data_IF_208810034453
#
_entry.id   IF_208810034453
#
_cell.length_a   1.000
_cell.length_b   1.000
_cell.length_c   1.000
_cell.angle_alpha   90.00
_cell.angle_beta   90.00
_cell.angle_gamma   90.00
#
_symmetry.space_group_name_H-M   'P 1'
#
loop_
_entity.id
_entity.type
_entity.pdbx_description
1 polymer ?
#
# COMPACT_ATOMS: atom_id res chain seq x y z
N UNK A 1 -38.17 -26.85 2.79
CA UNK A 1 -36.92 -26.38 3.44
C UNK A 1 -37.13 -25.36 2.12
N UNK A 2 -36.64 -23.91 2.59
CA UNK A 2 -36.00 -22.93 1.76
C UNK A 2 -35.02 -23.33 1.28
N UNK A 3 -34.64 -23.54 -0.07
CA UNK A 3 -33.17 -23.35 -1.02
C UNK A 3 -32.45 -22.28 -0.43
N UNK A 4 -31.82 -22.33 0.21
CA UNK A 4 -31.17 -21.49 0.77
C UNK A 4 -29.03 -20.97 0.30
N UNK A 5 -29.16 -21.35 -1.08
CA UNK A 5 -28.18 -21.06 -1.31
C UNK A 5 -27.39 -20.38 -0.94
N UNK A 6 -25.78 -21.00 -0.51
CA UNK A 6 -24.95 -19.83 0.50
C UNK A 6 -24.65 -18.98 -0.34
N UNK A 7 -24.84 -17.79 0.48
CA UNK A 7 -24.20 -16.41 -0.49
C UNK A 7 -22.93 -16.20 0.27
N UNK A 8 -22.42 -15.17 -0.07
CA UNK A 8 -21.12 -14.39 0.52
C UNK A 8 -21.16 -13.51 1.48
N UNK A 9 -20.55 -13.18 2.64
CA UNK A 9 -20.87 -12.57 3.72
C UNK A 9 -20.18 -10.92 3.05
N UNK A 10 -21.35 -9.34 3.44
CA UNK A 10 -20.94 -8.85 3.31
C UNK A 10 -19.42 -8.12 3.81
N UNK A 11 -18.88 -8.70 4.86
CA UNK A 11 -17.06 -8.78 4.69
C UNK A 11 -16.27 -9.13 3.80
N UNK A 12 -17.08 -10.03 2.94
CA UNK A 12 -16.16 -10.97 2.14
C UNK A 12 -15.94 -9.83 0.75
N UNK A 13 -17.22 -9.63 0.58
CA UNK A 13 -17.84 -9.17 -0.70
C UNK A 13 -17.49 -7.36 -1.09
N UNK A 14 -17.28 -6.71 0.01
CA UNK A 14 -16.91 -5.51 0.09
C UNK A 14 -15.33 -5.27 -0.58
N UNK A 15 -15.85 -4.14 -1.34
CA UNK A 15 -14.49 -3.95 -2.31
C UNK A 15 -13.94 -5.20 -3.09
N UNK A 16 -14.38 -6.06 -3.22
CA UNK A 16 -14.20 -6.96 -3.93
C UNK A 16 -14.30 -6.59 -5.30
N UNK A 17 -13.50 -6.59 -6.55
CA UNK A 17 -13.07 -6.79 -8.00
C UNK A 17 -13.43 -8.29 -8.55
N UNK A 18 -12.76 -8.99 -8.35
CA UNK A 18 -13.24 -10.58 -9.09
C UNK A 18 -13.09 -11.26 -7.65
N UNK A 19 -13.92 -12.36 -8.16
CA UNK A 19 -13.41 -13.92 -7.92
C UNK A 19 -13.86 -15.01 -8.67
N UNK A 20 -12.98 -16.10 -8.19
CA UNK A 20 -12.74 -17.07 -9.98
C UNK A 20 -12.14 -18.35 -8.47
N UNK A 21 -12.50 -19.39 -8.83
CA UNK A 21 -13.85 -19.66 -10.12
C UNK A 21 -15.35 -19.35 -9.25
N UNK A 22 -16.07 -18.76 -10.05
CA UNK A 22 -18.02 -18.54 -10.11
C UNK A 22 -18.29 -19.78 -10.71
N UNK A 23 -18.59 -20.30 -10.27
CA UNK A 23 -19.11 -22.07 -10.42
C UNK A 23 -20.43 -22.13 -9.73
N UNK A 24 -21.01 -23.27 -9.72
CA UNK A 24 -21.90 -23.97 -8.80
C UNK A 24 -22.25 -23.92 -7.99
N UNK A 25 -22.56 -22.46 -7.15
CA UNK A 25 -22.68 -21.90 -5.76
C UNK A 25 -23.15 -22.81 -4.77
N UNK A 26 -23.51 -24.39 -5.13
CA UNK A 26 -23.77 -25.08 -4.02
C UNK A 26 -22.20 -26.50 -3.99
N UNK A 27 -21.33 -26.11 -4.40
CA UNK A 27 -20.25 -26.88 -4.98
C UNK A 27 -19.36 -26.37 -3.93
N UNK A 28 -18.34 -26.55 -2.99
CA UNK A 28 -17.39 -26.49 -2.26
C UNK A 28 -15.95 -25.88 -3.07
N UNK A 29 -16.06 -26.83 -4.61
CA UNK A 29 -14.70 -26.63 -5.06
C UNK A 29 -15.37 -25.89 -6.81
N UNK A 30 -16.29 -24.88 -6.21
CA UNK A 30 -16.83 -23.98 -7.59
C UNK A 30 -17.42 -22.71 -6.72
N UNK A 31 -17.62 -22.85 -5.63
CA UNK A 31 -17.71 -21.63 -5.07
C UNK A 31 -17.84 -20.98 -3.57
N UNK A 32 -16.63 -20.24 -3.55
CA UNK A 32 -16.66 -20.06 -2.02
C UNK A 32 -17.34 -19.68 -0.92
N UNK A 33 -18.55 -19.53 -1.47
CA UNK A 33 -19.60 -19.38 -0.11
C UNK A 33 -19.95 -21.09 0.37
N UNK A 34 -20.01 -21.66 -0.78
CA UNK A 34 -20.12 -23.24 -0.65
C UNK A 34 -18.59 -23.92 0.69
N UNK A 35 -17.17 -23.61 0.29
CA UNK A 35 -16.41 -23.68 0.29
C UNK A 35 -16.56 -23.20 1.91
N UNK A 36 -16.52 -22.42 2.24
CA UNK A 36 -16.76 -21.46 3.43
C UNK A 36 -17.80 -22.47 4.40
N UNK A 37 -18.98 -22.80 3.93
CA UNK A 37 -20.12 -23.25 4.61
C UNK A 37 -19.57 -24.93 5.14
N UNK A 38 -18.88 -25.34 4.32
CA UNK A 38 -18.24 -26.44 4.37
C UNK A 38 -17.07 -26.69 5.39
N UNK A 39 -16.19 -25.58 5.35
CA UNK A 39 -15.22 -25.60 6.69
C UNK A 39 -16.14 -25.11 7.59
N UNK A 40 -16.56 -24.69 7.83
CA UNK A 40 -17.48 -24.43 9.15
C UNK A 40 -18.29 -25.41 9.65
N UNK A 41 -18.66 -26.41 9.00
CA UNK A 41 -19.34 -27.98 8.95
C UNK A 41 -18.53 -28.82 9.67
N UNK A 42 -17.25 -28.55 9.01
CA UNK A 42 -16.09 -29.45 9.21
C UNK A 42 -14.96 -28.85 10.42
N UNK A 43 -15.38 -27.83 11.01
CA UNK A 43 -14.17 -26.98 12.42
C UNK A 43 -13.07 -26.41 11.50
N UNK A 44 -13.04 -26.73 10.06
CA UNK A 44 -11.44 -26.44 9.63
C UNK A 44 -11.40 -24.77 9.51
N UNK A 45 -10.30 -24.32 9.65
CA UNK A 45 -10.21 -22.91 9.36
C UNK A 45 -9.72 -23.04 7.77
N UNK A 46 -9.92 -22.00 6.95
CA UNK A 46 -10.05 -21.65 5.61
C UNK A 46 -8.71 -21.43 5.86
N UNK A 47 -6.95 -21.58 4.94
CA UNK A 47 -6.13 -20.74 5.01
C UNK A 47 -6.16 -20.03 3.59
N UNK A 48 -5.60 -18.57 4.09
CA UNK A 48 -6.17 -17.56 3.56
C UNK A 48 -4.28 -17.26 3.06
N UNK A 49 -4.20 -17.36 1.70
CA UNK A 49 -2.97 -16.71 1.52
C UNK A 49 -2.39 -15.39 0.60
N UNK A 50 -1.73 -14.49 1.23
CA UNK A 50 -1.02 -13.47 1.05
C UNK A 50 0.27 -13.59 0.56
N UNK A 51 1.08 -13.55 -0.67
CA UNK A 51 2.30 -13.25 -1.18
C UNK A 51 2.78 -11.88 -0.77
N UNK A 52 3.72 -11.19 -0.06
CA UNK A 52 4.56 -9.75 -0.39
C UNK A 52 6.10 -9.82 -0.56
N UNK A 53 6.25 -9.66 -1.79
CA UNK A 53 7.81 -9.72 -1.80
C UNK A 53 8.58 -8.43 -1.40
N UNK A 54 9.39 -8.30 -0.64
CA UNK A 54 10.13 -7.27 0.30
C UNK A 54 11.37 -6.17 -0.58
N UNK A 55 10.66 -6.01 -1.61
CA UNK A 55 11.57 -5.36 -2.92
C UNK A 55 11.50 -4.35 -2.30
N UNK A 56 11.20 -3.24 -1.17
CA UNK A 56 11.60 -1.98 -0.47
C UNK A 56 11.33 -1.79 1.17
N UNK A 57 11.47 -0.87 1.76
CA UNK A 57 11.75 -0.64 3.20
C UNK A 57 10.02 -0.31 4.07
N UNK A 58 9.20 0.32 2.71
CA UNK A 58 8.02 0.70 3.19
C UNK A 58 6.53 0.26 2.69
N UNK A 59 5.71 0.01 3.48
CA UNK A 59 4.22 0.04 2.84
C UNK A 59 3.69 0.92 2.70
N UNK A 60 2.59 1.28 1.90
CA UNK A 60 1.21 1.90 1.69
C UNK A 60 0.19 2.00 1.39
N UNK A 61 -0.71 3.25 1.76
CA UNK A 61 -1.95 2.71 1.76
C UNK A 61 -2.67 1.62 0.69
N UNK A 62 -2.26 1.87 -0.42
CA UNK A 62 -2.55 0.60 -1.58
C UNK A 62 -1.74 -1.16 -1.10
N UNK A 63 -1.29 -1.14 -0.73
CA UNK A 63 -1.09 -2.21 0.04
C UNK A 63 -2.28 -3.09 1.26
N UNK A 64 -2.52 -1.63 1.67
CA UNK A 64 -2.89 -2.08 3.41
C UNK A 64 -4.56 -2.94 2.73
N UNK A 65 -4.85 -2.45 1.65
CA UNK A 65 -6.07 -2.94 1.38
C UNK A 65 -6.35 -4.72 1.09
N UNK A 66 -5.38 -5.36 0.61
CA UNK A 66 -5.07 -6.61 0.43
C UNK A 66 -4.86 -7.20 2.19
N UNK A 67 -4.39 -6.72 3.19
CA UNK A 67 -3.87 -6.79 4.52
C UNK A 67 -5.33 -6.50 5.01
N UNK A 68 -6.05 -5.49 5.14
CA UNK A 68 -7.75 -5.78 5.56
C UNK A 68 -8.26 -6.56 5.12
N UNK A 69 -8.36 -6.82 4.01
CA UNK A 69 -9.11 -8.09 3.31
C UNK A 69 -8.42 -9.27 3.91
N UNK A 70 -7.24 -9.59 4.24
CA UNK A 70 -6.52 -11.02 5.02
C UNK A 70 -7.22 -10.55 6.60
N UNK A 71 -7.31 -9.72 7.49
CA UNK A 71 -7.12 -9.35 8.49
C UNK A 71 -9.00 -9.92 8.72
N UNK A 72 -9.87 -9.11 7.80
CA UNK A 72 -10.97 -9.56 7.79
C UNK A 72 -11.25 -11.16 7.96
N UNK A 73 -10.54 -12.15 6.91
CA UNK A 73 -10.83 -13.54 7.35
C UNK A 73 -10.27 -13.47 8.64
N UNK A 74 -8.90 -13.32 9.11
CA UNK A 74 -8.65 -13.68 10.64
C UNK A 74 -9.81 -13.15 11.71
N UNK A 75 -10.29 -12.28 11.53
CA UNK A 75 -11.47 -12.36 12.36
C UNK A 75 -12.82 -12.80 11.74
N UNK A 76 -12.90 -13.06 11.13
CA UNK A 76 -13.69 -14.36 10.56
C UNK A 76 -13.50 -15.93 11.35
N UNK A 77 -12.38 -15.96 11.61
CA UNK A 77 -11.79 -17.06 12.14
C UNK A 77 -11.15 -18.24 11.26
N UNK A 78 -10.98 -17.57 10.10
CA UNK A 78 -9.83 -18.40 9.54
C UNK A 78 -8.04 -18.43 9.61
N UNK A 79 -7.44 -18.95 8.73
CA UNK A 79 -6.30 -18.70 9.36
C UNK A 79 -5.58 -17.80 7.96
N UNK A 80 -5.16 -16.56 8.46
CA UNK A 80 -4.30 -16.37 6.99
C UNK A 80 -2.58 -16.55 7.36
N UNK A 81 -2.36 -16.84 6.11
CA UNK A 81 -0.95 -17.77 5.74
C UNK A 81 -0.68 -16.26 4.85
N UNK A 82 0.15 -15.58 5.16
CA UNK A 82 1.28 -14.18 4.96
C UNK A 82 2.72 -14.99 4.39
N UNK A 83 2.76 -14.81 3.11
CA UNK A 83 3.83 -15.65 2.24
C UNK A 83 5.13 -14.02 2.53
N UNK A 84 6.27 -14.18 2.78
CA UNK A 84 7.07 -13.15 2.82
C UNK A 84 7.74 -13.60 1.43
N UNK A 85 7.84 -13.01 0.17
CA UNK A 85 8.87 -13.92 -0.94
C UNK A 85 10.31 -13.26 -0.98
N UNK A 86 10.58 -13.92 0.16
CA UNK A 86 12.31 -13.50 0.34
C UNK A 86 13.12 -14.82 -0.76
N UNK A 87 12.55 -15.23 -1.23
CA UNK A 87 12.93 -15.74 -2.31
C UNK A 87 12.98 -15.08 -3.83
N UNK A 88 11.79 -15.29 -3.74
CA UNK A 88 10.86 -14.51 -5.30
C UNK A 88 11.45 -13.12 -5.81
N UNK A 89 11.60 -12.12 -4.06
CA UNK A 89 11.97 -10.30 -4.61
C UNK A 89 13.32 -10.72 -5.14
N UNK A 90 14.74 -12.19 -4.85
CA UNK A 90 15.96 -11.56 -5.64
C UNK A 90 15.50 -12.32 -7.22
N UNK A 91 14.35 -12.56 -7.63
CA UNK A 91 14.72 -12.51 -8.89
C UNK A 91 13.26 -11.21 -9.17
N UNK A 92 12.44 -10.96 -8.72
CA UNK A 92 11.51 -9.63 -8.92
C UNK A 92 10.39 -9.63 -10.15
N UNK A 93 9.13 -9.25 -9.18
CA UNK A 93 7.88 -9.75 -10.14
C UNK A 93 8.14 -8.95 -11.48
N UNK A 94 8.06 -9.66 -12.81
CA UNK A 94 7.73 -8.85 -13.74
C UNK A 94 6.18 -8.18 -13.97
N UNK A 95 5.62 -7.98 -13.49
CA UNK A 95 4.23 -7.38 -13.17
C UNK A 95 4.31 -5.94 -13.61
N UNK A 96 3.72 -5.35 -14.33
CA UNK A 96 4.13 -3.84 -14.55
C UNK A 96 5.30 -3.52 -14.70
N UNK A 97 5.86 -3.94 -15.34
CA UNK A 97 8.05 -3.27 -15.78
C UNK A 97 7.91 -3.40 -17.12
N UNK A 98 8.37 -2.39 -17.59
CA UNK A 98 9.49 -2.60 -18.92
C UNK A 98 10.30 -2.60 -19.66
N UNK A 99 11.37 -3.41 -17.74
CA UNK A 99 12.09 -3.67 -18.05
C UNK A 99 12.37 -4.56 -16.58
N UNK A 100 14.21 -5.60 -16.87
CA UNK A 100 14.23 -6.41 -15.81
C UNK A 100 14.79 -5.72 -14.89
N UNK A 101 13.96 -6.16 -13.31
CA UNK A 101 14.72 -5.79 -12.11
C UNK A 101 15.80 -5.87 -11.97
N UNK A 102 16.45 -4.95 -10.79
CA UNK A 102 18.10 -4.88 -9.95
C UNK A 102 17.73 -6.03 -9.26
N UNK A 103 18.27 -7.10 -9.23
CA UNK A 103 18.45 -8.44 -7.92
C UNK A 103 18.77 -7.54 -6.40
N UNK A 104 17.96 -7.74 -5.69
CA UNK A 104 18.34 -7.56 -4.18
C UNK A 104 19.02 -8.52 -3.79
N UNK A 105 20.31 -8.74 -2.99
CA UNK A 105 20.49 -9.02 -1.99
C UNK A 105 19.99 -10.03 -0.51
N UNK A 106 20.10 -11.28 -0.30
CA UNK A 106 19.66 -11.99 0.81
C UNK A 106 19.17 -10.76 1.85
N UNK A 107 20.40 -10.15 2.36
CA UNK A 107 20.24 -8.92 3.27
C UNK A 107 19.31 -8.08 3.41
N UNK A 108 19.17 -7.28 2.10
CA UNK A 108 18.58 -6.72 2.00
C UNK A 108 17.05 -7.05 1.85
N UNK A 109 16.74 -8.02 1.31
CA UNK A 109 15.39 -8.80 1.52
C UNK A 109 15.01 -8.63 2.76
N UNK A 110 15.80 -9.69 3.77
CA UNK A 110 15.95 -9.59 4.90
C UNK A 110 15.43 -8.56 5.90
N UNK A 111 16.16 -7.51 5.83
CA UNK A 111 15.52 -6.18 6.50
C UNK A 111 14.29 -5.66 6.14
N UNK A 112 14.05 -5.68 4.62
CA UNK A 112 13.06 -5.02 4.08
C UNK A 112 11.88 -5.79 4.74
N UNK A 113 11.80 -7.50 4.53
CA UNK A 113 10.88 -8.28 5.84
C UNK A 113 10.36 -7.77 6.94
N UNK A 114 11.67 -7.69 7.60
CA UNK A 114 11.81 -7.17 9.11
C UNK A 114 10.55 -6.10 9.27
N UNK A 115 11.42 -5.14 8.52
CA UNK A 115 10.04 -3.40 8.62
C UNK A 115 8.63 -3.90 8.28
N UNK A 116 8.40 -4.50 6.69
CA UNK A 116 7.30 -4.91 6.54
C UNK A 116 6.42 -5.77 8.14
N UNK A 117 6.72 -6.60 8.89
CA UNK A 117 5.98 -7.27 9.85
C UNK A 117 5.97 -6.06 10.97
N UNK A 118 7.02 -4.92 11.04
CA UNK A 118 6.20 -4.20 11.81
C UNK A 118 5.08 -3.10 11.84
N UNK A 119 5.64 -2.91 10.60
CA UNK A 119 4.17 -1.99 10.05
C UNK A 119 2.86 -2.72 10.11
N UNK A 120 2.95 -3.94 9.59
CA UNK A 120 1.83 -4.80 9.69
C UNK A 120 1.19 -4.99 11.21
N UNK A 121 2.08 -4.52 12.26
CA UNK A 121 1.58 -4.22 13.67
C UNK A 121 1.85 -5.46 14.44
N UNK A 122 2.98 -6.36 14.15
CA UNK A 122 3.85 -7.32 14.86
C UNK A 122 4.19 -7.01 16.44
N UNK A 123 4.67 -5.43 16.43
CA UNK A 123 5.03 -5.23 17.78
C UNK A 123 3.38 -4.14 18.44
N UNK A 124 2.55 -4.43 18.07
CA UNK A 124 1.21 -3.80 18.19
C UNK A 124 -0.11 -4.55 18.75
N UNK A 125 -0.42 -3.68 19.62
CA UNK A 125 -1.69 -4.16 19.95
C UNK A 125 -2.81 -4.63 18.70
N UNK A 126 -3.10 -5.51 18.89
CA UNK A 126 -4.74 -6.35 18.07
C UNK A 126 -5.71 -5.23 17.62
N UNK A 127 -5.48 -4.93 18.37
CA UNK A 127 -6.80 -3.33 18.09
C UNK A 127 -6.45 -2.81 17.00
N UNK A 128 -4.95 -1.96 16.91
CA UNK A 128 -4.36 -1.08 16.29
C UNK A 128 -3.39 -1.72 14.92
N UNK A 129 -2.99 -3.59 15.12
CA UNK A 129 -2.41 -3.67 14.49
C UNK A 129 -3.40 -4.14 12.62
N UNK A 130 -2.30 -4.18 11.75
CA UNK A 130 -3.25 -4.26 10.04
C UNK A 130 -3.47 -5.59 10.44
N UNK A 131 -2.42 -6.85 10.63
CA UNK A 131 -2.79 -8.19 11.26
C UNK A 131 -2.86 -8.64 12.62
N UNK A 132 -3.72 -9.47 13.19
CA UNK A 132 -3.76 -9.88 14.19
C UNK A 132 -2.74 -10.93 14.50
N UNK A 133 -1.50 -10.89 15.35
CA UNK A 133 -0.41 -11.32 15.44
C UNK A 133 -0.70 -12.04 16.55
N UNK A 134 -1.33 -12.29 17.68
CA UNK A 134 -1.36 -12.56 18.70
C UNK A 134 -2.27 -13.69 19.23
N UNK A 135 -3.59 -13.72 18.70
CA UNK A 135 -4.58 -14.93 18.26
C UNK A 135 -3.98 -16.32 17.86
N UNK A 136 -4.17 -16.80 18.71
CA UNK A 136 -3.14 -18.55 18.06
C UNK A 136 -4.15 -19.15 17.08
N UNK A 137 -3.42 -19.59 16.34
CA UNK A 137 -3.88 -20.32 14.88
C UNK A 137 -4.54 -19.02 13.66
N UNK A 138 -4.42 -18.38 13.96
CA UNK A 138 -5.00 -17.16 13.13
C UNK A 138 -3.70 -16.29 12.33
N UNK A 139 -2.78 -16.63 12.23
CA UNK A 139 -1.70 -16.16 11.63
C UNK A 139 -0.58 -17.12 11.51
N UNK A 140 -0.09 -17.72 9.89
CA UNK A 140 1.39 -17.89 9.99
C UNK A 140 2.01 -17.23 8.95
N UNK A 141 2.87 -16.71 9.50
CA UNK A 141 4.21 -16.16 8.88
C UNK A 141 4.97 -16.87 8.16
N UNK A 142 5.25 -17.40 6.69
CA UNK A 142 6.36 -18.08 5.90
C UNK A 142 7.31 -17.32 5.34
N UNK A 143 8.02 -17.83 4.88
CA UNK A 143 9.22 -17.64 3.87
C UNK A 143 9.36 -18.29 3.18
N UNK A 144 9.37 -18.02 1.67
CA UNK A 144 9.00 -18.83 -0.09
C UNK A 144 10.69 -19.35 0.13
N UNK A 145 11.43 -19.04 0.51
CA UNK A 145 13.14 -19.88 0.94
C UNK A 145 12.89 -21.00 1.73
N UNK A 146 11.60 -21.38 2.07
CA UNK A 146 11.86 -22.75 2.95
C UNK A 146 11.69 -23.73 2.42
N UNK A 147 10.84 -23.52 1.05
CA UNK A 147 10.31 -24.63 0.12
C UNK A 147 10.94 -24.06 -1.66
N UNK A 148 11.46 -23.03 -1.83
CA UNK A 148 12.11 -22.85 -3.02
C UNK A 148 13.74 -23.28 -2.63
N UNK A 149 14.35 -22.74 -1.95
CA UNK A 149 15.90 -22.77 -1.89
C UNK A 149 16.60 -24.14 -1.51
N UNK A 150 15.32 -25.09 -1.26
CA UNK A 150 15.83 -26.11 -1.37
C UNK A 150 15.59 -27.35 -2.91
N UNK A 151 14.98 -26.52 -3.88
CA UNK A 151 14.43 -27.58 -4.77
C UNK A 151 15.60 -27.62 -5.72
N UNK A 152 15.92 -28.99 -5.72
CA UNK A 152 17.08 -29.14 -6.86
C UNK A 152 16.60 -29.05 -8.33
N UNK A 153 17.61 -29.38 -9.36
CA UNK A 153 17.46 -29.20 -10.80
C UNK A 153 16.40 -29.95 -11.00
N UNK A 154 16.37 -31.18 -11.06
CA UNK A 154 15.08 -32.35 -11.11
C UNK A 154 13.42 -31.61 -11.16
N UNK A 155 13.30 -31.26 -10.03
CA UNK A 155 12.25 -30.53 -9.31
C UNK A 155 11.98 -29.44 -9.86
N UNK A 156 13.09 -28.55 -10.32
CA UNK A 156 12.61 -27.30 -11.02
C UNK A 156 12.31 -26.87 -12.71
N UNK A 157 13.04 -28.18 -13.05
CA UNK A 157 12.65 -28.72 -14.48
C UNK A 157 11.17 -29.12 -14.27
N UNK A 158 10.61 -30.02 -13.45
CA UNK A 158 8.91 -30.33 -13.10
C UNK A 158 8.71 -29.13 -13.17
N UNK A 159 8.87 -28.63 -12.44
CA UNK A 159 7.80 -26.99 -12.33
C UNK A 159 7.85 -26.20 -13.66
N UNK A 160 8.94 -26.14 -14.70
CA UNK A 160 8.74 -25.83 -15.42
C UNK A 160 8.40 -26.41 -16.66
N UNK A 161 8.17 -27.70 -16.62
CA UNK A 161 6.85 -28.34 -17.46
C UNK A 161 5.28 -28.33 -17.35
N UNK A 162 5.03 -27.52 -16.23
CA UNK A 162 3.74 -27.83 -15.57
C UNK A 162 3.02 -26.05 -16.65
N UNK A 163 3.53 -25.44 -17.26
CA UNK A 163 3.74 -24.15 -18.10
C UNK A 163 4.56 -24.23 -19.78
N UNK A 164 3.50 -23.51 -20.51
CA UNK A 164 4.44 -23.45 -21.78
C UNK A 164 4.76 -22.04 -21.89
N UNK A 165 5.71 -21.76 -23.10
CA UNK A 165 5.64 -20.01 -23.29
C UNK A 165 4.37 -19.59 -23.98
N UNK A 166 3.70 -20.30 -24.87
CA UNK A 166 2.71 -19.38 -25.01
C UNK A 166 1.29 -19.02 -23.70
N UNK A 167 1.67 -19.95 -22.79
CA UNK A 167 0.81 -19.59 -21.91
C UNK A 167 1.21 -18.17 -21.37
N UNK A 168 2.76 -18.42 -20.62
CA UNK A 168 3.50 -17.36 -20.24
C UNK A 168 3.19 -15.76 -20.78
N UNK A 169 3.15 -15.77 -22.69
CA UNK A 169 3.09 -15.08 -23.52
C UNK A 169 1.65 -14.39 -23.49
N UNK A 170 0.67 -14.99 -22.65
CA UNK A 170 -0.73 -14.45 -22.42
C UNK A 170 -0.66 -13.44 -21.41
N UNK A 171 0.07 -13.63 -20.46
CA UNK A 171 0.81 -12.14 -19.65
C UNK A 171 0.20 -11.29 -19.81
N UNK A 172 0.34 -10.16 -20.27
CA UNK A 172 0.16 -8.67 -20.77
C UNK A 172 1.25 -8.29 -20.65
N UNK A 173 2.37 -7.96 -19.61
CA UNK A 173 3.39 -7.38 -19.63
C UNK A 173 4.37 -8.26 -20.59
N UNK A 174 4.20 -9.87 -20.29
CA UNK A 174 5.44 -10.76 -21.54
C UNK A 174 4.33 -10.14 -22.87
N UNK A 175 3.36 -10.16 -22.89
CA UNK A 175 2.98 -10.39 -24.80
C UNK A 175 3.44 -9.13 -24.80
N UNK A 176 3.33 -7.32 -24.39
CA UNK A 176 3.72 -6.27 -24.38
C UNK A 176 5.27 -6.37 -24.98
N UNK A 177 6.27 -6.59 -23.95
CA UNK A 177 7.30 -6.81 -24.13
C UNK A 177 7.97 -7.69 -25.13
N UNK A 178 7.37 -8.89 -25.38
CA UNK A 178 7.79 -9.67 -26.40
C UNK A 178 7.12 -8.94 -27.83
N UNK A 179 5.93 -8.33 -27.95
CA UNK A 179 5.49 -7.55 -29.36
C UNK A 179 6.16 -6.20 -29.47
N UNK A 180 6.84 -5.78 -28.41
CA UNK A 180 7.92 -4.69 -28.82
C UNK A 180 8.92 -5.24 -29.41
N UNK A 181 9.50 -6.49 -28.83
CA UNK A 181 11.37 -6.72 -29.16
C UNK A 181 11.80 -6.38 -28.06
N UNK A 182 11.48 -6.13 -26.87
CA UNK A 182 12.00 -5.73 -25.28
C UNK A 182 11.98 -7.29 -24.96
N UNK A 183 13.60 -6.91 -24.67
CA UNK A 183 13.71 -8.88 -23.88
C UNK A 183 13.28 -9.07 -23.00
N UNK A 184 12.85 -10.44 -23.05
CA UNK A 184 12.54 -11.10 -21.81
C UNK A 184 13.47 -12.03 -20.99
N UNK A 185 14.02 -12.12 -19.77
CA UNK A 185 15.27 -13.10 -19.54
C UNK A 185 14.22 -14.44 -18.92
N UNK A 186 14.90 -15.64 -19.32
CA UNK A 186 14.25 -16.63 -19.22
C UNK A 186 14.29 -17.02 -17.76
N UNK A 187 15.01 -16.43 -16.54
CA UNK A 187 13.95 -16.23 -15.23
C UNK A 187 13.51 -15.60 -14.43
N UNK A 188 12.64 -14.90 -15.57
CA UNK A 188 11.64 -14.25 -15.28
C UNK A 188 10.36 -14.82 -15.40
N UNK A 189 10.15 -16.15 -16.75
CA UNK A 189 9.16 -16.47 -16.90
C UNK A 189 9.12 -17.67 -15.77
N UNK A 190 10.41 -17.94 -14.82
CA UNK A 190 10.10 -18.99 -13.44
C UNK A 190 9.54 -18.31 -12.40
N UNK A 191 9.26 -16.59 -12.22
CA UNK A 191 8.93 -16.30 -11.30
C UNK A 191 7.42 -16.54 -11.29
N UNK A 192 6.50 -16.76 -12.02
CA UNK A 192 5.05 -16.68 -11.61
C UNK A 192 4.34 -18.05 -10.92
N UNK A 193 5.68 -19.46 -11.71
CA UNK A 193 5.75 -20.61 -11.26
C UNK A 193 5.80 -21.09 -9.69
N UNK A 194 7.01 -20.22 -9.14
CA UNK A 194 7.48 -19.96 -8.44
C UNK A 194 6.62 -19.56 -6.99
N UNK A 195 5.80 -18.43 -7.28
CA UNK A 195 5.27 -17.86 -7.00
C UNK A 195 3.56 -18.86 -6.60
N UNK A 196 3.03 -19.27 -7.70
CA UNK A 196 2.30 -20.85 -7.72
C UNK A 196 2.60 -21.74 -6.79
N UNK A 197 3.48 -21.93 -6.76
CA UNK A 197 4.20 -22.98 -6.07
C UNK A 197 3.90 -22.76 -4.35
N UNK A 198 4.25 -21.29 -4.08
CA UNK A 198 3.59 -20.69 -2.76
C UNK A 198 2.51 -21.39 -2.20
N UNK A 199 0.79 -21.55 -3.31
CA UNK A 199 -0.10 -21.65 -3.04
C UNK A 199 0.12 -23.30 -2.77
N UNK A 200 1.12 -24.25 -3.27
CA UNK A 200 0.86 -25.77 -3.16
C UNK A 200 1.62 -25.67 -2.29
N UNK A 201 2.90 -25.50 -1.31
CA UNK A 201 3.76 -25.37 -0.50
C UNK A 201 2.70 -25.16 0.70
N UNK A 202 1.83 -24.25 0.89
CA UNK A 202 0.96 -24.10 2.06
C UNK A 202 0.00 -24.26 1.87
N UNK A 203 -0.62 -25.17 0.60
CA UNK A 203 -1.89 -25.88 1.02
C UNK A 203 -3.22 -24.35 0.51
N UNK A 204 -2.94 -23.75 0.31
CA UNK A 204 -3.81 -22.16 0.45
C UNK A 204 -5.67 -22.80 -0.28
N UNK A 205 -6.47 -22.39 0.31
CA UNK A 205 -8.02 -22.53 -0.22
C UNK A 205 -8.29 -20.99 -0.38
N UNK A 206 -7.73 -19.72 -0.22
CA UNK A 206 -7.78 -18.15 -0.64
C UNK A 206 -6.96 -18.16 -1.34
N UNK A 207 -6.95 -17.76 -2.49
CA UNK A 207 -5.64 -16.58 -2.37
C UNK A 207 -5.83 -15.10 -2.86
N UNK A 208 -5.32 -14.09 -1.87
CA UNK A 208 -6.06 -12.57 -2.01
C UNK A 208 -4.67 -12.16 -3.31
N UNK A 209 -4.96 -11.07 -3.92
CA UNK A 209 -4.28 -9.86 -4.66
C UNK A 209 -5.15 -9.15 -5.06
N UNK A 210 -3.93 -7.88 -6.01
CA UNK A 210 -4.67 -7.12 -6.79
C UNK A 210 -5.19 -7.57 -8.22
N UNK A 211 -6.17 -6.59 -8.92
CA UNK A 211 -7.00 -6.95 -10.45
C UNK A 211 -5.57 -7.40 -11.66
N UNK A 212 -4.62 -7.10 -11.00
CA UNK A 212 -2.97 -7.14 -12.03
C UNK A 212 -2.53 -8.48 -11.41
N UNK A 213 -3.07 -9.07 -10.39
CA UNK A 213 -1.99 -10.89 -10.35
C UNK A 213 -3.23 -11.84 -10.73
N UNK A 214 -4.35 -11.43 -11.12
CA UNK A 214 -5.53 -12.35 -11.70
C UNK A 214 -4.95 -13.61 -12.30
N UNK A 215 -3.98 -13.64 -13.43
CA UNK A 215 -3.05 -14.41 -14.50
C UNK A 215 -2.27 -15.34 -13.24
N UNK A 216 -1.72 -15.41 -12.24
CA UNK A 216 -1.01 -15.63 -11.62
C UNK A 216 -1.43 -16.22 -10.61
N UNK A 217 -2.26 -15.97 -9.63
CA UNK A 217 -3.00 -16.36 -8.68
C UNK A 217 -4.27 -17.94 -9.82
N UNK A 218 -4.42 -17.41 -10.87
CA UNK A 218 -4.99 -18.65 -11.32
C UNK A 218 -4.39 -19.60 -11.98
N UNK A 219 -2.54 -19.60 -12.12
CA UNK A 219 -1.90 -20.50 -12.39
C UNK A 219 -1.85 -21.06 -11.05
N UNK A 220 -1.34 -20.33 -10.13
CA UNK A 220 -1.24 -21.34 -9.03
C UNK A 220 -2.63 -22.17 -8.71
N UNK A 221 -3.81 -22.00 -9.25
CA UNK A 221 -4.86 -22.93 -9.01
C UNK A 221 -4.67 -24.22 -10.00
N UNK A 222 -3.94 -23.67 -11.31
CA UNK A 222 -3.78 -25.15 -11.81
C UNK A 222 -2.62 -25.99 -11.82
N UNK A 223 -1.45 -25.24 -10.65
CA UNK A 223 -0.57 -26.11 -10.18
C UNK A 223 -1.11 -26.71 -9.06
N UNK A 224 -1.95 -26.22 -8.48
CA UNK A 224 -2.49 -27.13 -7.06
C UNK A 224 -3.01 -28.50 -7.46
N UNK A 225 -3.34 -27.83 -8.49
CA UNK A 225 -4.49 -29.30 -9.58
C UNK A 225 -3.42 -29.95 -9.80
N UNK A 226 -2.18 -29.70 -10.48
CA UNK A 226 -1.11 -30.42 -11.17
C UNK A 226 -0.39 -31.44 -9.67
N UNK A 227 -0.40 -31.12 -8.68
CA UNK A 227 -0.01 -31.56 -7.56
C UNK A 227 -0.92 -32.37 -6.62
N UNK A 228 -2.20 -32.76 -7.24
CA UNK A 228 -3.35 -33.48 -6.37
C UNK A 228 -3.80 -32.77 -4.99
N UNK A 229 -3.19 -31.14 -5.08
CA UNK A 229 -3.85 -30.90 -3.99
C UNK A 229 -5.59 -30.20 -3.90
N UNK A 230 -6.21 -29.88 -2.79
CA UNK A 230 -7.77 -28.80 -3.52
C UNK A 230 -7.10 -27.55 -3.70
N UNK A 231 -7.98 -27.23 -4.76
CA UNK A 231 -7.34 -25.54 -5.80
C UNK A 231 -8.24 -24.54 -4.95
N UNK A 232 -7.60 -24.09 -4.71
CA UNK A 232 -7.84 -22.60 -4.11
C UNK A 232 -8.86 -21.39 -5.08
N UNK A 233 -9.51 -20.55 -4.09
CA UNK A 233 -9.93 -19.92 -5.40
C UNK A 233 -9.35 -18.45 -4.99
N UNK A 234 -9.19 -16.86 -5.82
CA UNK A 234 -8.64 -16.30 -6.00
C UNK A 234 -9.33 -14.70 -6.15
N UNK A 235 -9.21 -14.44 -4.67
CA UNK A 235 -9.76 -13.10 -4.64
C UNK A 235 -9.37 -12.30 -4.97
N UNK A 236 -9.65 -10.99 -5.53
CA UNK A 236 -9.00 -9.89 -6.66
C UNK A 236 -9.46 -8.81 -5.93
N UNK A 237 -8.79 -7.80 -5.19
CA UNK A 237 -9.33 -6.07 -5.03
C UNK A 237 -8.54 -5.10 -6.03
N UNK A 238 -9.41 -4.34 -6.16
CA UNK A 238 -8.94 -3.33 -7.01
C UNK A 238 -7.68 -2.76 -6.71
N UNK A 239 -6.97 -2.36 -7.57
CA UNK A 239 -5.81 -1.37 -7.49
C UNK A 239 -5.80 0.19 -6.95
N UNK A 240 -5.76 0.44 -5.62
CA UNK A 240 -5.79 1.86 -5.26
C UNK A 240 -5.37 3.08 -6.16
N UNK A 241 -6.35 3.79 -6.49
CA UNK A 241 -5.25 5.16 -7.45
C UNK A 241 -4.49 6.13 -6.32
N UNK A 242 -3.69 6.40 -6.89
CA UNK A 242 -2.55 7.48 -5.59
C UNK A 242 -3.50 8.50 -5.57
N UNK A 243 -2.41 9.94 -4.95
CA UNK A 243 -2.86 11.19 -4.88
C UNK A 243 -3.56 11.78 -6.05
N UNK A 244 -2.33 11.58 -7.31
CA UNK A 244 -2.67 12.17 -8.73
C UNK A 244 -3.87 11.95 -9.10
N UNK A 245 -4.52 11.05 -8.44
CA UNK A 245 -6.20 10.75 -8.94
C UNK A 245 -5.91 10.16 -10.45
N UNK A 246 -4.92 9.34 -11.13
CA UNK A 246 -4.86 8.64 -12.27
C UNK A 246 -4.03 7.44 -11.78
N UNK A 247 -2.69 7.72 -11.54
CA UNK A 247 -1.91 6.00 -11.63
C UNK A 247 -2.30 5.89 -10.40
N UNK A 248 -1.95 4.49 -10.37
CA UNK A 248 -2.07 3.12 -9.45
C UNK A 248 -0.84 4.12 -8.22
N UNK A 249 -1.45 3.96 -7.11
CA UNK A 249 -0.17 4.67 -5.79
C UNK A 249 0.78 3.92 -5.91
N UNK A 250 2.11 4.39 -6.15
CA UNK A 250 3.03 3.57 -6.13
C UNK A 250 4.05 4.98 -5.73
N UNK A 251 5.53 4.17 -5.08
CA UNK A 251 6.88 5.18 -4.47
C UNK A 251 7.67 5.70 -5.69
N UNK A 252 7.39 4.76 -6.46
CA UNK A 252 8.28 5.74 -7.82
C UNK A 252 7.42 7.15 -8.34
N UNK A 253 6.47 7.44 -8.28
CA UNK A 253 5.47 8.15 -9.19
C UNK A 253 5.33 8.80 -7.78
N UNK A 254 5.64 9.01 -6.46
CA UNK A 254 5.44 10.01 -5.25
C UNK A 254 3.88 10.54 -5.05
N UNK A 255 3.08 9.13 -5.50
CA UNK A 255 1.50 9.70 -4.97
C UNK A 255 1.15 8.85 -4.05
N UNK A 256 1.85 8.55 -3.06
CA UNK A 256 1.65 7.65 -2.20
C UNK A 256 1.36 8.23 -0.45
N UNK A 257 0.81 7.34 0.16
CA UNK A 257 0.36 7.92 1.43
C UNK A 257 1.14 6.59 2.43
N UNK A 258 2.35 6.79 2.80
CA UNK A 258 3.01 5.62 3.69
C UNK A 258 1.98 4.98 4.93
N UNK A 259 2.23 3.88 5.57
CA UNK A 259 2.01 3.48 6.86
C UNK A 259 3.19 3.93 8.28
N UNK A 260 3.93 4.17 7.58
CA UNK A 260 4.53 5.27 8.77
C UNK A 260 4.36 6.53 8.63
N UNK A 261 3.98 7.26 8.17
CA UNK A 261 3.47 8.60 7.94
C UNK A 261 3.05 9.46 9.47
N UNK A 262 3.21 10.39 9.81
CA UNK A 262 3.11 10.60 11.61
C UNK A 262 1.33 11.04 10.83
N UNK A 263 0.16 11.59 12.05
CA UNK A 263 -0.66 11.50 11.45
C UNK A 263 -1.20 12.61 10.95
N UNK A 264 -0.41 13.55 11.45
CA UNK A 264 -0.86 15.16 10.19
C UNK A 264 -0.33 15.03 8.92
N UNK A 265 0.75 14.41 8.48
CA UNK A 265 1.24 13.99 7.36
C UNK A 265 -0.16 13.23 6.88
N UNK A 266 -0.10 12.47 7.27
CA UNK A 266 -1.31 11.17 6.38
C UNK A 266 -2.95 12.32 6.53
N UNK A 267 -2.89 12.19 7.15
CA UNK A 267 -4.18 13.05 7.33
C UNK A 267 -4.55 14.25 6.40
N UNK A 268 -3.69 15.03 6.16
CA UNK A 268 -3.20 15.96 4.89
C UNK A 268 -2.99 15.83 3.40
N UNK A 269 -3.04 14.47 3.82
CA UNK A 269 -2.47 14.17 1.76
C UNK A 269 -3.63 13.65 1.88
N UNK A 270 -4.56 12.77 2.10
CA UNK A 270 -5.65 12.24 2.57
C UNK A 270 -6.60 13.23 1.95
N UNK A 271 -6.69 14.03 3.04
CA UNK A 271 -7.59 15.36 2.70
C UNK A 271 -7.79 16.19 1.53
N UNK A 272 -6.70 16.01 0.56
CA UNK A 272 -6.26 16.08 -0.85
C UNK A 272 -6.79 14.91 -1.85
N UNK A 273 -7.47 14.07 -1.76
CA UNK A 273 -7.87 12.87 -2.36
C UNK A 273 -8.78 13.49 -3.64
N UNK A 274 -9.06 13.50 -4.60
CA UNK A 274 -9.72 13.92 -5.78
C UNK A 274 -11.28 13.47 -5.20
N UNK A 275 -11.75 13.98 -5.62
CA UNK A 275 -13.24 13.84 -5.54
C UNK A 275 -13.70 12.51 -5.79
N UNK A 276 -13.32 12.23 -7.13
CA UNK A 276 -13.56 10.92 -7.83
C UNK A 276 -12.91 9.25 -7.46
N UNK A 277 -11.98 9.71 -6.28
CA UNK A 277 -11.56 8.58 -5.92
C UNK A 277 -11.85 8.53 -4.31
N UNK A 278 -12.74 9.29 -3.98
CA UNK A 278 -13.23 9.08 -2.51
C UNK A 278 -13.93 8.30 -1.52
N UNK A 279 -15.19 7.88 -2.71
CA UNK A 279 -15.64 5.77 -2.43
C UNK A 279 -15.09 5.24 -2.35
N UNK A 280 -14.19 5.39 -3.47
CA UNK A 280 -12.42 3.64 -3.80
C UNK A 280 -12.23 3.62 -1.92
N UNK A 281 -11.70 5.02 -1.48
CA UNK A 281 -10.95 5.04 -0.24
C UNK A 281 -11.57 4.94 0.70
N UNK A 282 -12.32 5.04 0.30
CA UNK A 282 -13.73 4.91 1.50
C UNK A 282 -14.17 3.40 1.56
N UNK A 283 -14.36 3.13 0.83
CA UNK A 283 -14.74 1.25 0.54
C UNK A 283 -13.61 0.44 0.97
N UNK A 284 -12.30 0.82 0.59
CA UNK A 284 -11.40 -0.07 0.67
C UNK A 284 -10.39 0.23 1.90
N UNK A 285 -10.20 1.40 2.31
CA UNK A 285 -9.45 1.71 3.81
C UNK A 285 -10.08 2.23 4.75
N UNK A 286 -11.82 1.93 4.81
CA UNK A 286 -12.55 2.25 6.45
C UNK A 286 -13.46 0.79 6.30
N UNK A 287 -13.78 1.39 7.60
CA UNK A 287 -15.63 0.72 7.74
C UNK A 287 -16.41 1.18 7.75
N UNK A 288 -16.51 2.66 6.95
CA UNK A 288 -17.58 3.28 7.10
C UNK A 288 -18.42 3.13 6.15
N UNK A 289 -19.43 2.96 6.11
CA UNK A 289 -20.93 3.27 5.43
C UNK A 289 -20.91 4.07 3.93
N UNK A 290 -20.73 3.91 2.88
CA UNK A 290 -20.57 5.37 2.38
C UNK A 290 -22.48 5.53 2.09
N UNK A 291 -23.38 5.28 2.01
CA UNK A 291 -25.06 5.67 2.15
C UNK A 291 -25.07 6.25 3.58
N UNK A 292 -24.02 6.58 4.67
CA UNK A 292 -24.34 6.93 5.76
C UNK A 292 -23.54 8.60 5.92
N UNK A 293 -22.80 8.70 5.11
CA UNK A 293 -21.92 9.81 4.87
C UNK A 293 -22.49 10.97 3.99
N UNK A 294 -21.72 11.65 4.32
CA UNK A 294 -22.54 13.06 4.01
C UNK A 294 -22.32 13.49 1.80
N UNK A 295 -23.40 13.93 1.56
CA UNK A 295 -23.11 14.38 0.29
C UNK A 295 -21.92 15.13 -0.43
N UNK A 296 -21.53 16.22 0.72
CA UNK A 296 -20.62 16.81 0.34
C UNK A 296 -19.71 16.22 -0.04
N UNK A 297 -18.50 16.59 -0.97
CA UNK A 297 -17.73 16.04 -1.12
C UNK A 297 -16.94 15.85 -0.28
N UNK A 298 -16.40 17.24 0.00
CA UNK A 298 -15.46 17.88 1.51
C UNK A 298 -15.61 17.56 2.49
N UNK A 299 -17.00 17.60 2.73
CA UNK A 299 -17.49 16.56 4.13
C UNK A 299 -17.11 15.14 4.02
N UNK A 300 -17.50 14.78 3.00
CA UNK A 300 -17.06 12.95 2.85
C UNK A 300 -15.18 12.61 3.05
N UNK A 301 -14.75 13.28 2.45
CA UNK A 301 -12.66 13.71 2.09
C UNK A 301 -12.57 13.58 3.21
N UNK A 302 -12.76 14.83 4.49
CA UNK A 302 -12.93 14.87 5.87
C UNK A 302 -13.17 13.77 6.59
N UNK A 303 -13.97 13.13 6.33
CA UNK A 303 -14.04 11.56 7.08
C UNK A 303 -13.37 10.47 6.62
N UNK A 304 -13.86 10.38 5.27
CA UNK A 304 -12.56 9.44 4.95
C UNK A 304 -10.70 9.52 6.06
N UNK A 305 -10.55 10.81 5.34
CA UNK A 305 -9.46 11.14 5.99
C UNK A 305 -8.95 10.84 7.29
N UNK A 306 -9.79 11.32 8.25
CA UNK A 306 -10.20 11.47 9.48
C UNK A 306 -9.91 9.73 9.93
N UNK A 307 -11.27 8.83 9.46
CA UNK A 307 -10.83 7.20 9.46
C UNK A 307 -9.75 6.41 9.21
N UNK A 308 -9.01 7.02 7.85
CA UNK A 308 -7.94 6.41 7.68
C UNK A 308 -7.09 6.10 8.04
N UNK A 309 -6.64 7.52 9.10
CA UNK A 309 -5.38 8.03 10.14
C UNK A 309 -6.08 7.35 11.36
N UNK A 310 -7.11 7.45 12.02
CA UNK A 310 -7.86 7.03 12.72
C UNK A 310 -7.46 5.18 13.41
N UNK A 311 -7.29 4.78 11.96
CA UNK A 311 -7.18 3.25 12.18
C UNK A 311 -6.03 2.89 12.02
N UNK A 312 -4.97 4.31 11.98
CA UNK A 312 -3.27 3.26 12.57
C UNK A 312 -2.74 4.24 13.60
N UNK A 313 -3.57 5.43 13.96
CA UNK A 313 -2.59 6.16 15.06
C UNK A 313 -3.50 6.50 16.27
N UNK A 314 -4.71 5.35 16.57
CA UNK A 314 -5.69 5.84 17.22
C UNK A 314 -6.82 7.18 17.01
N UNK A 315 -7.51 7.36 17.33
CA UNK A 315 -8.95 8.38 17.54
C UNK A 315 -8.83 9.94 17.47
N UNK A 316 -7.35 9.79 18.94
CA UNK A 316 -7.15 10.91 19.54
C UNK A 316 -6.26 11.88 18.56
N UNK A 317 -5.37 11.23 17.97
CA UNK A 317 -4.44 11.52 17.54
C UNK A 317 -4.62 12.11 16.05
N UNK A 318 -5.99 11.17 15.46
CA UNK A 318 -5.88 11.47 14.19
C UNK A 318 -7.41 12.91 14.09
N UNK A 319 -8.06 13.05 15.12
CA UNK A 319 -8.45 14.51 15.66
C UNK A 319 -7.59 15.41 15.97
N UNK A 320 -6.80 15.17 16.73
CA UNK A 320 -5.32 16.26 16.43
C UNK A 320 -5.02 16.67 15.66
N UNK A 321 -4.70 15.81 14.60
CA UNK A 321 -4.70 15.54 13.16
C UNK A 321 -4.91 17.01 12.15
N UNK A 322 -6.67 16.38 12.07
CA UNK A 322 -7.75 16.98 11.39
C UNK A 322 -7.69 18.47 11.99
N UNK A 323 -7.05 18.89 13.42
CA UNK A 323 -7.75 20.43 13.73
C UNK A 323 -6.19 20.92 13.55
N UNK A 324 -5.16 20.17 12.93
CA UNK A 324 -3.74 20.86 13.17
C UNK A 324 -3.94 21.28 11.54
N UNK A 325 -4.50 20.52 10.76
CA UNK A 325 -4.84 20.94 9.66
C UNK A 325 -5.59 21.84 9.14
N UNK A 326 -6.93 21.70 9.97
CA UNK A 326 -7.65 22.65 9.55
C UNK A 326 -6.94 24.30 9.95
N UNK A 327 -6.20 24.31 11.27
CA UNK A 327 -5.83 25.53 11.32
C UNK A 327 -4.72 25.73 10.45
N UNK A 328 -3.59 25.17 9.91
CA UNK A 328 -2.75 25.33 8.59
C UNK A 328 -3.42 25.77 7.44
N UNK A 329 -4.28 25.34 7.17
CA UNK A 329 -5.34 25.73 6.03
C UNK A 329 -5.95 27.24 6.20
N UNK A 330 -6.44 27.15 7.51
CA UNK A 330 -7.33 28.76 8.22
C UNK A 330 -6.35 29.67 8.31
N UNK A 331 -5.20 29.88 8.62
CA UNK A 331 -4.34 30.89 8.54
C UNK A 331 -4.16 31.97 9.81
N UNK A 332 -5.20 31.39 10.72
CA UNK A 332 -5.49 31.75 11.95
C UNK A 332 -4.93 31.26 13.19
N UNK A 333 -4.34 30.42 13.27
CA UNK A 333 -3.48 29.64 14.08
C UNK A 333 -2.48 29.94 15.01
N UNK A 334 -2.72 30.36 16.19
CA UNK A 334 -1.33 30.96 16.63
C UNK A 334 -0.22 29.86 16.72
N UNK A 335 1.20 30.02 15.73
CA UNK A 335 2.22 28.96 15.15
C UNK A 335 3.25 28.49 16.02
N UNK A 336 2.82 28.74 17.37
CA UNK A 336 3.26 28.45 18.27
C UNK A 336 4.58 27.61 19.25
N UNK A 337 3.71 26.59 18.69
CA UNK A 337 4.26 25.22 19.51
C UNK A 337 4.44 24.19 19.27
N UNK A 338 4.19 23.61 17.96
CA UNK A 338 5.29 22.41 17.18
C UNK A 338 5.57 22.47 16.21
N UNK A 339 6.28 24.26 15.27
CA UNK A 339 6.97 24.30 14.21
C UNK A 339 8.18 23.96 14.50
N UNK A 340 9.23 22.82 13.38
CA UNK A 340 10.20 22.38 13.39
C UNK A 340 11.02 23.76 13.30
N UNK A 341 12.15 23.96 14.11
CA UNK A 341 13.06 24.65 14.17
C UNK A 341 14.14 24.38 12.61
N UNK A 342 14.28 25.48 12.21
CA UNK A 342 14.98 25.39 11.10
C UNK A 342 16.67 26.29 11.23
N UNK A 343 17.74 25.60 11.25
CA UNK A 343 19.07 26.49 11.55
C UNK A 343 19.16 27.52 10.00
N UNK A 344 19.42 28.46 10.41
CA UNK A 344 19.83 29.61 9.21
C UNK A 344 21.44 29.99 9.21
N UNK A 345 22.25 28.47 10.01
CA UNK A 345 24.08 28.29 10.24
C UNK A 345 24.41 28.59 8.44
N UNK A 346 23.86 27.41 7.73
CA UNK A 346 24.06 27.08 6.58
C UNK A 346 23.27 28.34 5.29
N UNK A 347 22.95 29.34 5.60
CA UNK A 347 22.00 29.99 4.79
C UNK A 347 23.49 31.09 4.93
N UNK A 348 23.55 31.88 3.44
CA UNK A 348 24.65 32.87 3.03
C UNK A 348 23.64 34.00 2.67
N UNK A 349 24.01 35.37 3.74
CA UNK A 349 23.18 36.43 2.97
C UNK A 349 24.39 37.70 2.58
N UNK A 350 23.62 38.36 1.99
CA UNK A 350 22.22 38.35 1.62
C UNK A 350 21.47 37.81 0.92
N UNK A 351 20.02 37.30 1.26
CA UNK A 351 19.48 35.91 0.52
C UNK A 351 18.20 35.99 0.42
N UNK A 352 18.13 35.61 -0.75
CA UNK A 352 16.96 35.55 -1.58
C UNK A 352 16.05 34.58 -1.08
N UNK A 353 14.24 35.15 -1.27
CA UNK A 353 13.27 33.74 -0.61
C UNK A 353 13.34 32.85 -1.36
N UNK A 354 13.76 32.68 -2.56
CA UNK A 354 13.63 31.08 -3.24
C UNK A 354 14.61 30.29 -2.44
N UNK A 355 16.00 30.88 -2.05
CA UNK A 355 16.98 30.49 -2.26
C UNK A 355 17.06 30.10 -0.74
N UNK A 356 16.52 30.65 0.46
CA UNK A 356 15.73 30.73 1.84
C UNK A 356 15.37 29.39 1.93
N UNK A 357 14.03 29.08 1.19
CA UNK A 357 13.08 27.96 1.25
C UNK A 357 13.66 26.71 0.79
N UNK A 358 15.00 26.57 -0.12
CA UNK A 358 15.23 25.54 -0.48
C UNK A 358 16.68 25.09 0.59
N UNK A 359 17.08 26.11 1.11
CA UNK A 359 18.87 26.25 2.28
C UNK A 359 18.03 25.51 3.54
N UNK A 360 17.03 25.81 3.69
CA UNK A 360 16.65 25.58 5.21
C UNK A 360 15.51 24.17 4.72
N UNK A 361 15.36 23.64 4.10
CA UNK A 361 15.25 22.16 3.28
C UNK A 361 13.43 22.25 3.49
N UNK A 362 13.03 23.64 3.17
CA UNK A 362 11.35 23.50 2.33
C UNK A 362 11.13 22.67 1.24
N UNK A 363 11.99 23.34 0.63
CA UNK A 363 11.87 23.07 -0.46
C UNK A 363 13.47 22.01 -1.17
N UNK A 364 13.00 20.75 -1.57
CA UNK A 364 14.12 20.10 -2.67
C UNK A 364 15.48 20.70 -3.68
N UNK A 365 14.64 21.71 -4.45
CA UNK A 365 15.29 22.50 -4.53
C UNK A 365 15.44 24.13 -5.07
N UNK A 366 16.03 24.58 -5.16
CA UNK A 366 15.99 26.29 -5.40
C UNK A 366 15.12 26.27 -6.72
N UNK A 367 14.87 25.44 -7.72
CA UNK A 367 13.92 25.82 -8.70
C UNK A 367 12.76 25.20 -8.58
N UNK A 368 12.58 24.75 -7.47
CA UNK A 368 11.34 24.13 -6.99
C UNK A 368 10.88 25.46 -6.18
N UNK A 369 11.75 26.18 -5.07
CA UNK A 369 10.75 27.18 -4.13
C UNK A 369 10.57 28.27 -5.05
N UNK A 370 11.39 28.63 -6.24
CA UNK A 370 10.90 29.66 -7.34
C UNK A 370 10.09 29.49 -8.00
N UNK A 371 9.57 28.25 -8.43
CA UNK A 371 8.48 28.04 -9.25
C UNK A 371 7.19 28.21 -7.68
N UNK A 372 7.02 27.50 -6.91
CA UNK A 372 6.11 27.83 -5.49
C UNK A 372 5.90 29.48 -5.04
N UNK A 373 7.03 29.65 -4.95
CA UNK A 373 7.17 31.38 -4.88
C UNK A 373 6.40 31.95 -5.82
N UNK A 374 6.67 32.03 -6.94
CA UNK A 374 5.71 32.58 -8.34
C UNK A 374 4.22 32.36 -8.46
N UNK A 375 3.90 31.14 -7.96
CA UNK A 375 2.41 30.39 -7.25
C UNK A 375 1.70 31.01 -6.29
N UNK A 376 2.23 31.70 -5.32
CA UNK A 376 2.56 33.02 -4.37
C UNK A 376 2.00 31.80 -3.07
N UNK A 377 2.55 30.52 -3.13
CA UNK A 377 2.68 29.55 -2.34
C UNK A 377 3.60 30.06 -0.79
N UNK A 378 4.63 30.88 -1.12
CA UNK A 378 5.39 30.99 0.07
C UNK A 378 5.20 32.04 1.07
N UNK A 379 4.91 32.19 2.48
CA UNK A 379 4.84 33.13 3.50
C UNK A 379 5.69 33.06 4.30
N UNK A 380 6.02 34.34 5.20
CA UNK A 380 6.28 34.59 6.39
C UNK A 380 5.82 35.40 6.88
N UNK A 381 5.44 34.81 8.39
CA UNK A 381 4.51 34.94 9.63
C UNK A 381 3.05 35.16 8.78
N UNK A 382 2.83 34.03 7.92
CA UNK A 382 1.50 34.25 7.44
C UNK A 382 1.22 35.35 5.96
N UNK A 383 2.55 36.26 6.07
CA UNK A 383 1.96 37.26 5.00
C UNK A 383 2.98 36.85 3.56
N UNK A 384 1.90 36.89 2.39
CA UNK A 384 2.50 36.46 1.35
C UNK A 384 4.02 36.99 0.48
N UNK A 385 5.25 36.23 0.45
CA UNK A 385 5.98 36.81 0.16
C UNK A 385 5.44 37.54 -1.57
N UNK A 386 5.63 38.52 -2.05
CA UNK A 386 5.42 38.56 -3.59
C UNK A 386 6.31 38.55 -4.60
N UNK A 387 7.65 38.49 -4.37
CA UNK A 387 8.25 37.91 -4.97
C UNK A 387 9.31 37.31 -4.62
N UNK A 388 9.70 36.45 -5.43
CA UNK A 388 10.81 35.34 -5.64
C UNK A 388 12.57 35.37 -5.14
N UNK A 389 12.36 36.52 -5.76
CA UNK A 389 13.60 37.66 -5.69
C UNK A 389 14.14 38.55 -4.28
N UNK A 390 12.99 38.98 -3.62
CA UNK A 390 13.25 39.75 -2.56
C UNK A 390 14.04 39.07 -1.74
N UNK A 391 15.20 40.07 -1.31
CA UNK A 391 16.51 39.64 -0.69
C UNK A 391 15.71 40.14 1.09
N UNK A 392 16.34 39.20 1.58
CA UNK A 392 16.67 39.13 3.22
C UNK A 392 18.41 39.30 3.31
N UNK A 393 18.37 40.57 4.27
CA UNK A 393 20.00 41.12 4.13
C UNK A 393 20.55 40.47 5.56
N UNK A 394 20.21 39.92 6.52
CA UNK A 394 20.38 39.49 7.60
C UNK A 394 19.82 38.15 8.34
N UNK A 395 20.44 37.18 9.12
CA UNK A 395 19.58 36.16 9.94
C UNK A 395 18.71 37.37 11.17
N UNK A 396 19.01 38.13 11.31
CA UNK A 396 18.23 38.89 12.44
C UNK A 396 16.78 39.27 11.87
N UNK A 397 16.89 39.43 10.46
CA UNK A 397 15.07 39.39 9.95
C UNK A 397 14.43 38.93 10.35
N UNK A 398 14.65 37.33 10.05
CA UNK A 398 14.17 35.84 9.79
C UNK A 398 14.32 35.28 11.66
N UNK A 399 15.17 35.57 12.48
CA UNK A 399 14.81 34.98 13.47
C UNK A 399 13.86 35.44 14.47
N UNK A 400 13.18 33.71 15.07
CA UNK A 400 11.65 34.12 15.83
C UNK A 400 10.60 33.92 14.80
N UNK A 401 10.87 33.69 13.40
CA UNK A 401 9.49 33.90 12.33
C UNK A 401 9.34 32.44 11.41
N UNK A 402 8.31 32.58 11.02
CA UNK A 402 7.86 31.19 10.59
C UNK A 402 7.77 31.57 9.29
N UNK A 403 8.44 30.60 8.37
CA UNK A 403 8.44 30.80 7.08
C UNK A 403 7.25 29.15 6.57
N UNK A 404 6.43 29.44 5.89
CA UNK A 404 5.27 29.03 5.01
C UNK A 404 5.07 28.89 3.92
N UNK A 405 5.21 27.32 3.29
CA UNK A 405 4.75 27.31 1.73
C UNK A 405 2.96 26.89 2.07
N UNK A 406 2.77 27.43 0.97
CA UNK A 406 1.07 26.50 0.97
C UNK A 406 1.24 25.31 1.11
N UNK A 407 1.91 24.43 0.92
CA UNK A 407 2.18 22.98 0.75
C UNK A 407 2.96 22.62 2.35
N UNK A 408 1.97 22.47 3.64
CA UNK A 408 2.16 21.65 4.84
C UNK A 408 3.64 21.74 5.40
N UNK A 409 4.82 22.40 5.05
CA UNK A 409 5.96 22.45 5.97
C UNK A 409 6.40 23.73 6.53
N UNK A 410 6.17 23.68 7.50
CA UNK A 410 6.23 25.26 8.36
C UNK A 410 7.55 25.13 9.00
N UNK A 411 8.21 26.14 8.88
CA UNK A 411 9.49 25.74 9.88
C UNK A 411 9.75 27.23 10.81
N UNK A 412 9.98 27.10 12.08
CA UNK A 412 10.58 28.47 12.89
C UNK A 412 11.61 28.26 12.39
N UNK A 413 12.25 30.06 12.55
CA UNK A 413 13.52 30.32 12.67
C UNK A 413 14.05 30.46 13.91
N UNK A 414 15.45 30.09 14.73
CA UNK A 414 15.58 30.56 16.15
C UNK A 414 15.96 31.69 16.31
N UNK A 415 15.57 31.80 17.81
CA UNK A 415 15.87 33.27 18.22
C UNK A 415 17.38 32.53 18.77
N UNK A 416 18.57 33.49 18.81
CA UNK A 416 19.49 33.37 19.46
C UNK A 416 19.32 33.11 20.83
#
# INVERSE_FOLDING_TARGET
MPDSTPSLPDWLSRGMADLFPAGDPSVADQALAARLAQAETEGRPLRVKLGIDPTGSNIHLGHSILFRKLRAFQDAGHTAVLIIGDFTARIGDPTGKSATRVQLSKEQVAANASTYLRQLGQDQPKETALLDFETPGRLEVRYNSEWLEGMDLPAVIGLLGTGTVGQMLAKDDFSKRYGSGTPIALHEFLYPLLQDYDSVAVNADVELGGTDQKFNVAMGRDLQRHFNKGTQFGLLLPILVGLDGVQKMSKSLGNVVGLEEDPLSMYSKLEKVGDAAIDDYVTLLTDLDLASLPDNPREKQKAMALAVTASRHGIEAAQKAQSDAATLVGGSGDAGADVPEASLAQVNFPAKAFYLFSAVGICASSSEARRQNKGGAARLEGEKIPDPNQEFTSAAELEGKVLQPVSYTHLTLPTK
#
